data_IF_186123045250
#
_entry.id   IF_186123045250
#
_cell.length_a   1.000
_cell.length_b   1.000
_cell.length_c   1.000
_cell.angle_alpha   90.00
_cell.angle_beta   90.00
_cell.angle_gamma   90.00
#
_symmetry.space_group_name_H-M   'P 1'
#
loop_
_entity.id
_entity.type
_entity.pdbx_description
1 polymer ?
#
# COMPACT_ATOMS: atom_id res chain seq x y z
N UNK A 1 2.50 -24.10 -3.03
CA UNK A 1 1.26 -23.16 -2.52
C UNK A 1 0.60 -22.58 -3.72
N UNK A 2 -0.35 -22.13 -3.84
CA UNK A 2 -1.24 -21.05 -4.71
C UNK A 2 -1.98 -20.20 -3.83
N UNK A 3 -1.62 -19.28 -3.43
CA UNK A 3 -2.05 -18.02 -2.65
C UNK A 3 -3.16 -17.06 -3.41
N UNK A 4 -4.11 -16.80 -3.23
CA UNK A 4 -5.09 -15.81 -3.61
C UNK A 4 -4.53 -14.51 -2.56
N UNK A 5 -4.19 -13.25 -2.93
CA UNK A 5 -4.10 -12.15 -2.23
C UNK A 5 -5.14 -11.31 -2.53
N UNK A 6 -5.76 -10.91 -1.76
CA UNK A 6 -6.83 -9.52 -1.80
C UNK A 6 -6.37 -7.95 -1.32
N UNK A 7 -6.16 -7.31 -1.61
CA UNK A 7 -5.82 -5.87 -1.06
C UNK A 7 -6.92 -5.38 -1.41
N UNK A 8 -7.71 -4.24 -0.79
CA UNK A 8 -8.73 -3.24 -0.24
C UNK A 8 -8.76 -2.95 1.00
N UNK A 9 -6.95 -1.57 1.37
CA UNK A 9 -7.15 -1.04 2.47
C UNK A 9 -7.63 0.25 2.23
N UNK A 10 -7.73 1.08 1.07
CA UNK A 10 -7.68 1.89 0.88
C UNK A 10 -8.81 2.29 -0.71
N UNK A 11 -7.79 2.99 -1.30
CA UNK A 11 -8.60 3.68 -2.52
C UNK A 11 -8.39 2.71 -4.23
N UNK A 12 -7.21 1.82 -3.82
CA UNK A 12 -6.58 0.52 -4.68
C UNK A 12 -7.12 -1.01 -4.38
N UNK A 13 -7.78 -1.27 -5.83
CA UNK A 13 -8.29 -2.62 -6.07
C UNK A 13 -7.32 -3.99 -6.08
N UNK A 14 -6.40 -4.75 -5.40
CA UNK A 14 -5.39 -5.65 -5.85
C UNK A 14 -6.09 -6.89 -5.86
N UNK A 15 -5.69 -7.46 -6.66
CA UNK A 15 -5.75 -8.88 -6.79
C UNK A 15 -4.34 -9.57 -7.08
N UNK A 16 -3.97 -10.90 -6.84
CA UNK A 16 -2.59 -11.47 -7.13
C UNK A 16 -2.77 -13.00 -6.60
N UNK A 17 -2.56 -13.89 -7.56
CA UNK A 17 -2.04 -15.26 -7.36
C UNK A 17 -0.89 -15.31 -7.18
N UNK A 18 -0.16 -15.68 -5.94
CA UNK A 18 1.39 -16.24 -6.06
C UNK A 18 1.62 -17.36 -5.39
N UNK A 19 2.68 -18.21 -6.26
CA UNK A 19 3.43 -19.29 -5.99
C UNK A 19 4.26 -19.33 -5.70
N UNK A 20 4.03 -20.38 -4.47
CA UNK A 20 5.31 -20.03 -3.63
C UNK A 20 6.21 -21.04 -3.86
N UNK A 21 6.04 -22.27 -4.75
CA UNK A 21 7.16 -22.98 -5.36
C UNK A 21 8.14 -22.69 -6.24
N UNK A 22 7.35 -21.84 -7.07
CA UNK A 22 7.96 -20.89 -8.39
C UNK A 22 8.81 -19.43 -7.87
N UNK A 23 7.97 -19.00 -6.43
CA UNK A 23 8.81 -17.90 -6.01
C UNK A 23 8.28 -16.68 -6.96
N UNK A 24 6.81 -16.87 -7.27
CA UNK A 24 6.46 -15.71 -8.41
C UNK A 24 5.39 -15.28 -8.34
N UNK A 25 4.66 -14.09 -8.80
CA UNK A 25 3.06 -13.77 -9.10
C UNK A 25 2.93 -14.33 -10.13
N UNK A 26 2.15 -14.92 -10.30
CA UNK A 26 1.24 -15.82 -11.99
C UNK A 26 0.74 -14.85 -12.24
N UNK A 27 -0.48 -14.29 -11.93
CA UNK A 27 -1.37 -13.38 -12.33
C UNK A 27 -1.43 -11.95 -11.36
N UNK A 28 -1.66 -10.69 -11.65
CA UNK A 28 -2.47 -9.60 -11.08
C UNK A 28 -2.98 -8.93 -11.85
N UNK A 29 -3.94 -8.05 -10.94
CA UNK A 29 -4.99 -7.24 -11.35
C UNK A 29 -4.84 -6.08 -10.25
N UNK A 30 -4.82 -4.85 -10.70
CA UNK A 30 -4.99 -4.02 -10.00
C UNK A 30 -6.07 -2.50 -10.92
N UNK A 31 -6.51 -2.35 -9.73
CA UNK A 31 -8.06 -0.91 -10.12
C UNK A 31 -7.45 0.36 -9.16
N UNK A 32 -6.86 1.02 -9.98
CA UNK A 32 -7.47 2.44 -8.97
C UNK A 32 -8.45 3.01 -8.95
N UNK A 33 -8.74 3.74 -7.68
CA UNK A 33 -9.72 4.99 -7.62
C UNK A 33 -9.52 6.07 -7.92
N UNK A 34 -8.38 6.59 -7.49
CA UNK A 34 -7.38 7.88 -7.89
C UNK A 34 -8.09 8.92 -8.50
N UNK A 35 -8.50 8.64 -9.82
CA UNK A 35 -9.35 9.20 -10.38
C UNK A 35 -10.37 9.82 -10.05
N UNK A 36 -10.79 9.23 -9.78
CA UNK A 36 -12.50 9.51 -8.73
C UNK A 36 -12.60 10.24 -7.83
N UNK A 37 -11.54 9.74 -6.76
CA UNK A 37 -11.26 11.04 -5.92
C UNK A 37 -10.34 12.13 -5.70
N UNK A 38 -9.88 12.59 -7.26
CA UNK A 38 -9.42 13.41 -7.40
C UNK A 38 -10.30 14.63 -7.34
N UNK A 39 -11.90 14.03 -7.85
CA UNK A 39 -12.92 15.34 -8.01
C UNK A 39 -12.93 15.68 -6.48
N UNK A 40 -12.84 15.42 -5.24
CA UNK A 40 -13.16 15.80 -4.54
C UNK A 40 -11.62 16.00 -3.24
N UNK A 41 -10.75 16.26 -4.14
CA UNK A 41 -9.62 16.54 -3.52
C UNK A 41 -9.16 15.24 -2.30
N UNK A 42 -9.16 14.25 -2.35
CA UNK A 42 -8.47 13.48 -1.72
C UNK A 42 -9.57 11.99 -1.34
N UNK A 43 -9.47 10.89 -0.87
CA UNK A 43 -10.07 9.62 -1.08
C UNK A 43 -11.40 9.95 -0.18
N UNK A 44 -12.38 9.94 -0.46
CA UNK A 44 -13.83 9.38 0.39
C UNK A 44 -14.10 8.02 0.54
N UNK A 45 -14.27 7.77 1.75
CA UNK A 45 -14.17 6.21 2.15
C UNK A 45 -15.68 5.46 1.73
N UNK A 46 -16.51 6.03 1.69
CA UNK A 46 -17.83 5.79 1.30
C UNK A 46 -18.08 5.09 -0.30
N UNK A 47 -17.37 6.11 -1.03
CA UNK A 47 -17.11 6.05 -2.39
C UNK A 47 -16.09 4.92 -3.00
N UNK A 48 -14.85 4.97 -1.84
CA UNK A 48 -13.91 3.92 -2.06
C UNK A 48 -14.52 2.13 -1.47
N UNK A 49 -15.52 2.47 -0.99
CA UNK A 49 -16.44 1.27 -0.02
C UNK A 49 -17.16 0.76 -1.58
N UNK A 50 -17.91 1.42 -2.01
CA UNK A 50 -18.54 0.80 -3.59
C UNK A 50 -18.01 0.58 -4.57
N UNK A 51 -17.22 1.22 -4.58
CA UNK A 51 -16.33 1.12 -5.75
C UNK A 51 -15.50 -0.67 -5.42
N UNK A 52 -15.00 -0.76 -4.54
CA UNK A 52 -14.43 -1.97 -4.06
C UNK A 52 -15.21 -3.20 -4.22
N UNK A 53 -16.37 -2.82 -3.82
CA UNK A 53 -17.74 -4.05 -3.89
C UNK A 53 -18.06 -4.41 -5.29
N UNK A 54 -17.96 -3.33 -6.07
CA UNK A 54 -18.52 -3.41 -7.60
C UNK A 54 -16.65 -3.94 -8.43
N UNK A 55 -15.92 -3.59 -8.36
CA UNK A 55 -14.58 -4.22 -8.78
C UNK A 55 -13.83 -5.73 -8.32
N UNK A 56 -14.08 -6.06 -7.21
CA UNK A 56 -13.15 -6.90 -6.66
C UNK A 56 -13.93 -8.25 -7.11
N UNK A 57 -14.85 -9.17 -7.44
CA UNK A 57 -15.07 -9.82 -7.96
C UNK A 57 -14.91 -10.18 -9.57
N UNK A 58 -15.30 -8.94 -9.89
CA UNK A 58 -14.22 -9.04 -11.58
C UNK A 58 -12.84 -9.40 -11.34
N UNK A 59 -12.01 -8.44 -10.84
CA UNK A 59 -10.94 -8.78 -11.16
C UNK A 59 -10.36 -10.00 -10.39
N UNK A 60 -11.21 -10.39 -9.13
CA UNK A 60 -11.19 -11.99 -8.85
C UNK A 60 -10.82 -12.86 -9.90
N UNK A 61 -11.91 -13.10 -10.62
CA UNK A 61 -12.17 -13.71 -11.64
C UNK A 61 -11.29 -13.25 -13.04
N UNK A 62 -10.65 -12.45 -13.32
CA UNK A 62 -9.95 -12.15 -14.13
C UNK A 62 -8.70 -12.69 -13.49
N UNK A 63 -8.03 -12.39 -12.55
CA UNK A 63 -6.72 -13.24 -11.73
C UNK A 63 -6.57 -14.25 -12.15
N UNK A 64 -7.70 -15.49 -11.73
CA UNK A 64 -7.79 -16.60 -11.70
C UNK A 64 -7.87 -17.30 -13.53
N UNK A 65 -8.49 -16.23 -14.16
CA UNK A 65 -8.26 -16.75 -15.67
C UNK A 65 -7.25 -16.67 -16.31
N UNK A 66 -6.15 -15.30 -16.14
CA UNK A 66 -4.96 -15.10 -16.60
C UNK A 66 -3.98 -16.08 -16.18
N UNK A 67 -3.89 -16.53 -14.67
CA UNK A 67 -3.37 -17.45 -14.27
C UNK A 67 -3.39 -19.17 -15.19
N UNK A 68 -3.99 -19.18 -15.22
CA UNK A 68 -4.79 -20.25 -15.99
C UNK A 68 -4.70 -21.52 -15.31
N UNK A 69 -4.75 -21.09 -13.84
CA UNK A 69 -5.27 -21.94 -12.85
C UNK A 69 -7.05 -22.24 -12.43
N UNK A 70 -7.63 -22.98 -11.89
CA UNK A 70 -8.79 -23.39 -11.68
C UNK A 70 -8.83 -22.69 -9.87
N UNK A 71 -10.00 -22.16 -9.72
CA UNK A 71 -10.00 -21.14 -8.35
C UNK A 71 -10.03 -22.30 -7.11
N UNK A 72 -10.29 -23.70 -8.03
CA UNK A 72 -10.13 -24.63 -7.08
C UNK A 72 -9.15 -25.61 -6.84
N UNK A 73 -7.70 -24.73 -7.51
CA UNK A 73 -6.86 -25.29 -7.17
C UNK A 73 -6.36 -24.50 -6.21
N UNK A 74 -6.63 -23.25 -5.59
CA UNK A 74 -5.81 -22.16 -4.61
C UNK A 74 -6.04 -22.80 -3.62
N UNK A 75 -4.77 -22.99 -2.62
CA UNK A 75 -4.45 -23.36 -1.63
C UNK A 75 -4.95 -22.50 -0.47
N UNK A 76 -4.92 -21.15 -0.58
CA UNK A 76 -5.51 -20.57 0.32
C UNK A 76 -5.80 -18.92 0.40
N UNK A 77 -5.95 -18.41 0.80
CA UNK A 77 -6.63 -17.07 0.49
C UNK A 77 -5.84 -15.75 1.32
N UNK A 78 -5.34 -15.49 1.25
CA UNK A 78 -4.66 -13.85 2.33
C UNK A 78 -5.71 -12.63 1.65
N UNK A 79 -5.20 -11.79 2.57
CA UNK A 79 -6.16 -10.65 2.40
C UNK A 79 -5.54 -9.58 3.37
N UNK A 80 -5.91 -7.96 3.46
CA UNK A 80 -5.65 -6.94 3.99
C UNK A 80 -6.10 -7.00 5.34
N UNK A 81 -5.88 -7.15 6.23
CA UNK A 81 -6.75 -7.01 7.41
C UNK A 81 -6.67 -5.60 8.35
N UNK A 82 -5.54 -5.00 7.56
CA UNK A 82 -5.76 -3.45 8.43
C UNK A 82 -3.98 -3.39 8.65
N UNK A 83 -4.05 -2.19 8.76
CA UNK A 83 -4.75 -1.09 8.66
C UNK A 83 -5.35 -0.30 7.93
N UNK A 84 -6.51 0.12 7.66
CA UNK A 84 -7.13 0.64 6.22
C UNK A 84 -8.39 1.79 6.64
N UNK A 85 -9.10 1.64 5.59
CA UNK A 85 -10.31 2.25 5.44
C UNK A 85 -11.39 1.39 6.01
N UNK A 86 -12.34 1.50 6.86
CA UNK A 86 -12.61 0.10 7.53
C UNK A 86 -14.11 -0.39 6.60
N UNK A 87 -14.92 0.08 5.51
CA UNK A 87 -15.62 -0.30 4.82
C UNK A 87 -14.84 -0.99 3.80
N UNK A 88 -13.50 -0.42 3.13
CA UNK A 88 -13.21 -1.38 1.79
C UNK A 88 -12.23 -2.49 2.42
N UNK A 89 -11.43 -2.25 3.80
CA UNK A 89 -11.47 -3.42 4.95
C UNK A 89 -12.38 -4.93 4.97
N UNK A 90 -13.55 -4.21 5.22
CA UNK A 90 -14.22 -5.06 5.45
C UNK A 90 -14.99 -5.78 4.35
N UNK A 91 -14.86 -5.30 3.15
CA UNK A 91 -15.36 -5.60 1.48
C UNK A 91 -14.05 -6.67 0.84
N UNK A 92 -13.15 -6.48 1.18
CA UNK A 92 -11.78 -7.74 0.86
C UNK A 92 -11.91 -8.66 1.82
N UNK A 93 -12.38 -8.50 3.37
CA UNK A 93 -12.14 -9.68 4.31
C UNK A 93 -13.35 -10.55 4.12
N UNK A 94 -14.82 -10.06 3.93
CA UNK A 94 -15.77 -11.00 4.00
C UNK A 94 -15.71 -11.33 2.16
N UNK A 95 -15.19 -11.18 0.99
CA UNK A 95 -14.80 -11.74 -0.33
C UNK A 95 -14.11 -12.69 -0.30
N UNK A 96 -12.77 -12.87 0.92
CA UNK A 96 -11.82 -13.19 1.27
C UNK A 96 -11.91 -15.02 1.81
N UNK A 97 -13.10 -14.77 2.93
CA UNK A 97 -13.45 -15.20 3.86
C UNK A 97 -14.92 -16.40 3.07
N UNK A 98 -15.32 -15.51 2.23
CA UNK A 98 -16.67 -16.22 1.37
C UNK A 98 -15.75 -17.60 0.79
N UNK A 99 -15.16 -17.12 0.05
CA UNK A 99 -14.04 -17.85 -1.36
C UNK A 99 -13.17 -18.71 -0.21
N UNK A 100 -13.09 -18.82 1.16
CA UNK A 100 -11.73 -19.68 1.48
C UNK A 100 -13.03 -20.95 2.20
N UNK A 101 -14.29 -20.23 2.84
CA UNK A 101 -15.20 -21.08 3.01
C UNK A 101 -15.38 -21.73 2.25
N UNK A 102 -15.86 -21.40 0.86
CA UNK A 102 -17.03 -22.40 -0.17
C UNK A 102 -15.77 -23.51 -1.00
N UNK A 103 -14.61 -23.31 -0.43
CA UNK A 103 -13.44 -23.96 -1.34
C UNK A 103 -13.32 -24.75 0.01
N UNK A 104 -13.58 -25.10 1.27
CA UNK A 104 -13.18 -25.36 2.18
C UNK A 104 -11.57 -25.28 2.63
N UNK A 105 -11.00 -23.91 2.18
CA UNK A 105 -8.97 -23.71 2.23
C UNK A 105 -9.31 -22.42 3.53
N UNK A 106 -8.09 -22.56 3.91
CA UNK A 106 -7.75 -21.85 4.78
C UNK A 106 -7.81 -19.99 4.37
N UNK A 107 -8.02 -19.31 5.40
CA UNK A 107 -8.01 -18.18 4.86
C UNK A 107 -6.94 -17.18 6.06
N UNK A 108 -6.27 -16.29 5.97
CA UNK A 108 -5.11 -15.33 6.40
C UNK A 108 -5.26 -14.09 6.37
N UNK A 109 -5.42 -12.82 7.51
CA UNK A 109 -5.51 -11.32 7.47
C UNK A 109 -4.29 -10.88 7.08
N UNK A 110 -3.40 -10.60 6.65
CA UNK A 110 -2.33 -9.59 6.31
C UNK A 110 -1.82 -8.32 6.77
N UNK A 111 -0.89 -7.68 7.61
CA UNK A 111 -1.29 -6.78 8.42
C UNK A 111 -0.64 -5.51 6.60
N UNK A 112 -1.15 -4.61 6.32
CA UNK A 112 -0.93 -3.76 5.36
C UNK A 112 0.45 -3.50 5.26
N UNK A 113 1.10 -2.65 6.24
CA UNK A 113 2.52 -2.24 6.46
C UNK A 113 3.38 -3.78 6.29
N UNK A 114 3.13 -4.46 6.71
CA UNK A 114 3.75 -5.80 6.51
C UNK A 114 4.00 -6.20 5.08
N UNK A 115 2.88 -6.42 4.75
CA UNK A 115 2.85 -6.51 3.21
C UNK A 115 3.80 -5.47 2.22
N UNK A 116 3.60 -3.82 2.88
CA UNK A 116 4.71 -2.99 1.50
C UNK A 116 6.46 -3.70 2.35
N UNK A 117 6.06 -4.40 3.48
CA UNK A 117 7.66 -4.40 3.97
C UNK A 117 8.35 -5.47 3.09
N UNK A 118 7.70 -6.96 3.11
CA UNK A 118 7.79 -8.03 2.51
C UNK A 118 8.10 -7.98 0.78
N UNK A 119 7.30 -6.86 0.78
CA UNK A 119 6.85 -7.01 -1.18
C UNK A 119 8.43 -6.61 -1.71
N UNK A 120 9.54 -6.44 -1.00
CA UNK A 120 11.05 -6.28 -1.44
C UNK A 120 11.81 -7.80 -1.35
N UNK A 121 11.10 -8.65 -0.89
CA UNK A 121 11.70 -10.30 -0.64
C UNK A 121 11.45 -10.92 -2.41
N UNK A 122 10.36 -10.18 -3.31
CA UNK A 122 10.41 -10.73 -4.90
C UNK A 122 10.88 -10.20 -5.30
N UNK A 123 11.95 -9.03 -5.12
CA UNK A 123 12.73 -8.50 -6.19
C UNK A 123 14.27 -9.30 -6.08
N UNK A 124 15.13 -9.38 -6.96
CA UNK A 124 16.08 -10.22 -7.57
C UNK A 124 17.63 -9.42 -7.39
N UNK A 125 18.73 -9.18 -6.82
CA UNK A 125 18.29 -10.01 -5.62
C UNK A 125 17.52 -9.74 -4.59
N UNK A 126 16.89 -10.78 -3.70
CA UNK A 126 16.10 -10.48 -2.46
C UNK A 126 16.85 -10.27 -1.27
N UNK A 127 16.65 -8.84 -0.65
CA UNK A 127 17.10 -8.88 0.32
C UNK A 127 17.45 -10.03 1.35
N UNK A 128 18.74 -10.38 2.19
CA UNK A 128 18.49 -11.22 3.37
C UNK A 128 18.34 -10.27 4.71
N UNK A 129 17.52 -11.29 5.62
CA UNK A 129 17.43 -10.75 6.91
C UNK A 129 18.63 -10.74 8.11
N UNK A 130 18.93 -10.52 8.59
CA UNK A 130 18.06 -8.45 8.82
C UNK A 130 18.51 -7.76 7.66
N UNK A 131 16.97 -6.79 7.59
CA UNK A 131 17.52 -5.62 7.00
C UNK A 131 16.89 -4.67 7.11
N UNK A 132 16.75 -2.91 6.99
CA UNK A 132 16.56 -1.84 7.06
C UNK A 132 15.73 -1.81 5.75
N UNK A 133 14.34 -1.22 6.29
CA UNK A 133 13.02 -0.69 5.61
C UNK A 133 12.74 0.90 6.07
N UNK A 134 13.08 1.53 4.84
CA UNK A 134 12.51 2.83 5.01
C UNK A 134 10.95 2.93 4.20
N UNK A 135 10.10 2.75 5.28
CA UNK A 135 8.66 2.79 4.75
C UNK A 135 7.98 4.26 4.00
N UNK A 136 7.33 4.89 2.95
CA UNK A 136 7.14 6.45 2.54
C UNK A 136 6.32 5.88 1.81
N UNK A 137 5.19 6.39 2.84
CA UNK A 137 3.73 6.27 2.01
C UNK A 137 2.90 7.73 1.97
N UNK A 138 1.45 7.54 1.43
CA UNK A 138 0.66 9.09 1.50
C UNK A 138 0.06 9.12 3.23
N UNK A 139 0.28 8.25 3.89
CA UNK A 139 -0.60 7.86 5.90
C UNK A 139 1.08 8.06 6.77
N UNK A 140 2.08 6.79 6.10
CA UNK A 140 2.80 6.73 7.04
C UNK A 140 4.13 6.60 6.39
N UNK A 141 5.54 7.29 7.27
CA UNK A 141 7.03 7.21 6.78
C UNK A 141 7.16 6.02 8.34
N UNK A 142 7.83 4.97 8.17
CA UNK A 142 8.61 4.41 8.82
C UNK A 142 9.91 3.60 8.81
N UNK A 143 11.09 3.54 9.89
CA UNK A 143 12.01 3.12 9.49
C UNK A 143 11.98 1.96 10.42
N UNK A 144 12.33 1.02 9.88
CA UNK A 144 11.63 -0.49 10.38
C UNK A 144 13.08 -1.46 10.37
N UNK A 145 13.95 -2.15 11.46
CA UNK A 145 14.28 -3.24 11.04
C UNK A 145 13.78 -4.62 11.54
N UNK A 146 13.98 -5.30 10.41
CA UNK A 146 13.20 -6.53 9.69
C UNK A 146 14.39 -7.63 10.34
N UNK A 147 14.32 -8.35 11.51
CA UNK A 147 15.49 -8.96 11.90
C UNK A 147 14.36 -10.46 11.31
N UNK A 148 13.48 -10.96 11.41
CA UNK A 148 13.33 -11.99 10.40
C UNK A 148 11.44 -11.44 10.13
N UNK A 149 10.95 -12.62 9.54
CA UNK A 149 9.65 -12.78 9.10
C UNK A 149 9.10 -13.09 10.21
N UNK A 150 8.16 -11.89 10.59
CA UNK A 150 7.04 -11.46 12.06
C UNK A 150 8.19 -11.19 12.97
N UNK A 151 9.11 -10.57 13.15
CA UNK A 151 9.76 -9.98 14.03
C UNK A 151 10.61 -8.59 13.16
N UNK A 152 9.91 -7.43 13.71
CA UNK A 152 10.09 -6.24 13.27
C UNK A 152 9.97 -5.15 14.40
N UNK A 153 10.79 -4.62 14.39
CA UNK A 153 11.42 -3.26 14.99
C UNK A 153 11.25 -1.87 14.58
N UNK A 154 10.25 -0.91 15.05
CA UNK A 154 10.18 0.45 14.75
C UNK A 154 11.21 0.73 14.80
N UNK A 155 11.98 1.12 14.45
CA UNK A 155 13.24 2.10 14.98
C UNK A 155 12.86 3.93 14.91
N UNK A 156 11.98 4.18 14.00
CA UNK A 156 11.79 5.25 13.82
C UNK A 156 10.59 5.52 13.10
N UNK A 157 9.56 6.76 13.10
CA UNK A 157 8.18 7.09 12.37
C UNK A 157 8.49 8.43 12.11
N UNK A 158 6.70 9.24 11.70
CA UNK A 158 7.26 10.34 11.62
C UNK A 158 6.13 10.86 12.68
N UNK A 159 6.53 12.20 13.22
CA UNK A 159 5.55 12.97 14.38
C UNK A 159 4.33 13.36 14.18
N UNK A 160 4.54 13.67 12.62
CA UNK A 160 3.31 14.72 12.20
C UNK A 160 3.17 14.01 10.97
N UNK A 161 2.92 14.72 9.90
CA UNK A 161 2.87 14.35 8.53
C UNK A 161 3.53 13.15 7.82
N UNK A 162 3.06 12.65 7.09
CA UNK A 162 3.55 11.60 6.13
C UNK A 162 4.45 12.36 5.34
N UNK A 163 5.54 11.40 4.84
CA UNK A 163 5.83 12.45 3.04
C UNK A 163 5.15 12.80 1.93
N UNK A 164 4.33 11.88 1.92
CA UNK A 164 2.97 11.89 0.76
C UNK A 164 1.94 12.47 1.38
N UNK A 165 1.67 12.79 2.39
CA UNK A 165 0.80 13.64 3.02
C UNK A 165 1.41 14.82 2.65
N UNK A 166 2.37 15.47 3.15
CA UNK A 166 3.07 17.05 3.13
C UNK A 166 3.12 17.76 1.31
N UNK A 167 3.40 16.15 0.41
CA UNK A 167 3.28 16.44 -0.90
C UNK A 167 1.91 16.65 -1.50
N UNK A 168 0.90 16.03 -1.12
CA UNK A 168 -0.69 16.24 -1.09
C UNK A 168 -1.02 17.63 -0.73
N UNK A 169 -0.60 18.27 0.74
CA UNK A 169 -0.65 19.49 1.27
C UNK A 169 -0.20 20.29 0.80
N UNK A 170 0.72 20.70 -0.22
CA UNK A 170 1.69 21.32 -0.62
C UNK A 170 1.35 21.69 -2.14
N UNK A 171 0.47 20.60 -3.28
CA UNK A 171 0.09 20.30 -3.91
C UNK A 171 -1.54 21.12 -4.06
N UNK A 172 -2.28 20.80 -2.72
CA UNK A 172 -3.19 21.45 -2.69
C UNK A 172 -3.31 23.09 -2.51
N UNK A 173 -2.00 23.42 -1.78
CA UNK A 173 -1.79 24.87 -1.96
C UNK A 173 -1.79 25.39 -3.17
N UNK A 174 -0.75 24.78 -3.85
CA UNK A 174 -0.21 24.83 -5.51
C UNK A 174 -1.80 25.13 -6.31
N UNK A 175 -2.61 24.35 -5.98
CA UNK A 175 -4.35 24.12 -7.00
C UNK A 175 -3.51 23.01 -7.86
N UNK A 176 -2.48 22.36 -7.93
CA UNK A 176 -2.21 21.14 -8.69
C UNK A 176 -3.07 19.89 -8.68
N UNK A 177 -4.13 20.19 -7.70
CA UNK A 177 -4.92 18.70 -7.47
C UNK A 177 -4.26 17.25 -6.95
N UNK A 178 -5.46 16.41 -6.64
CA UNK A 178 -4.75 15.11 -6.01
C UNK A 178 -4.52 14.15 -7.06
N UNK A 179 -3.74 13.12 -7.20
CA UNK A 179 -2.59 13.33 -5.81
C UNK A 179 -1.61 13.88 -6.65
N UNK A 180 -0.90 14.55 -4.93
CA UNK A 180 0.21 15.72 -5.27
C UNK A 180 1.65 15.52 -5.36
N UNK A 181 2.05 14.57 -4.98
CA UNK A 181 3.37 13.70 -4.99
C UNK A 181 3.79 13.82 -6.60
N UNK A 182 3.54 13.22 -7.83
CA UNK A 182 3.56 12.88 -8.97
C UNK A 182 3.59 14.44 -9.84
N UNK A 183 2.56 15.01 -9.76
CA UNK A 183 2.40 16.63 -10.04
C UNK A 183 3.24 17.79 -9.43
N UNK A 184 3.99 17.61 -8.41
CA UNK A 184 4.80 18.51 -7.69
C UNK A 184 5.93 17.47 -8.30
N UNK A 185 6.30 16.79 -8.57
CA UNK A 185 7.45 15.64 -9.09
C UNK A 185 7.19 16.69 -10.82
N UNK A 186 6.59 16.37 -11.45
CA UNK A 186 6.91 16.85 -12.96
C UNK A 186 6.98 18.32 -12.92
N UNK A 187 6.13 19.42 -11.76
CA UNK A 187 6.64 20.51 -12.11
C UNK A 187 7.93 20.90 -11.61
N UNK A 188 8.83 20.36 -10.76
CA UNK A 188 10.01 20.39 -9.95
C UNK A 188 10.95 20.20 -11.00
N UNK A 189 10.86 19.04 -12.34
CA UNK A 189 11.53 18.70 -13.51
C UNK A 189 11.78 20.00 -14.22
N UNK A 190 10.78 20.30 -14.19
CA UNK A 190 11.07 22.26 -14.63
C UNK A 190 11.28 23.19 -14.36
N UNK A 191 11.63 23.42 -12.73
CA UNK A 191 11.62 24.42 -12.02
C UNK A 191 13.46 24.46 -11.66
N UNK A 192 14.07 25.48 -11.07
CA UNK A 192 15.12 25.86 -10.22
C UNK A 192 15.17 25.42 -9.01
N UNK A 193 16.00 24.66 -8.80
CA UNK A 193 15.91 24.35 -7.03
C UNK A 193 16.73 25.12 -6.18
N UNK A 194 17.73 26.04 -7.17
CA UNK A 194 18.62 27.40 -6.12
C UNK A 194 17.67 28.01 -6.14
N UNK A 195 16.56 28.35 -6.68
CA UNK A 195 15.70 29.77 -6.58
C UNK A 195 15.22 30.35 -5.44
N UNK A 196 15.12 29.03 -4.26
CA UNK A 196 14.76 30.05 -2.97
C UNK A 196 15.76 28.78 -2.15
N UNK A 197 16.35 29.82 -1.03
CA UNK A 197 17.05 29.09 -0.12
C UNK A 197 16.27 28.17 1.18
N UNK A 198 15.45 27.28 0.98
CA UNK A 198 14.37 27.23 2.44
C UNK A 198 15.17 26.48 3.19
N UNK A 199 14.57 26.69 4.35
CA UNK A 199 15.10 26.13 5.44
C UNK A 199 15.23 24.58 5.57
N UNK A 200 16.49 23.55 6.09
CA UNK A 200 16.41 22.11 5.77
C UNK A 200 16.89 22.03 7.36
N UNK A 201 15.66 22.12 8.40
CA UNK A 201 16.22 22.04 9.94
C UNK A 201 16.53 20.53 10.19
N UNK A 202 16.24 19.38 9.68
CA UNK A 202 17.21 18.02 9.92
C UNK A 202 18.44 18.14 9.33
N UNK A 203 18.95 18.69 8.48
CA UNK A 203 20.71 18.84 7.77
C UNK A 203 21.48 19.24 9.07
N UNK A 204 21.51 20.03 10.02
CA UNK A 204 22.02 20.30 11.17
C UNK A 204 21.68 19.28 12.53
N UNK A 205 20.97 18.77 12.91
CA UNK A 205 20.44 17.53 13.37
C UNK A 205 20.48 15.80 13.01
N UNK A 206 21.11 15.20 13.94
CA UNK A 206 21.16 13.72 13.22
C UNK A 206 19.62 12.96 14.17
N UNK A 207 18.84 14.02 14.80
CA UNK A 207 17.37 13.57 14.86
C UNK A 207 16.51 14.67 14.81
N UNK A 208 15.41 14.18 15.06
CA UNK A 208 13.94 15.19 14.87
C UNK A 208 13.78 15.22 16.15
N UNK A 209 14.03 16.70 16.61
CA UNK A 209 13.67 17.43 17.92
C UNK A 209 12.07 17.97 17.99
N UNK A 210 11.53 17.52 18.61
CA UNK A 210 10.25 17.64 18.74
C UNK A 210 10.18 19.77 19.82
N UNK A 211 9.90 20.49 18.87
CA UNK A 211 9.67 21.71 19.53
C UNK A 211 9.12 21.97 20.67
N UNK A 212 10.42 21.89 21.73
CA UNK A 212 9.34 22.27 23.16
C UNK A 212 8.97 23.56 23.04
N UNK A 213 7.59 23.07 23.40
CA UNK A 213 7.18 24.99 24.10
C UNK A 213 7.80 25.33 24.77
N UNK A 214 7.88 26.52 24.69
CA UNK A 214 8.30 27.70 25.39
C UNK A 214 7.62 28.30 26.47
#
# INVERSE_FOLDING_TARGET
>A
MKVLGIETSCDETGVAIFDTEKNTIVSEQLYSQAAKHALYGGVVPELASRDHLKKLIPLIRLTVQESGYLLSEIDGIAYTAGPGLRGPLLIGASAAKAIALSLGKPSIGIHHMEAHLLINLLESPAPSFPFLTLLISGGHCLLINSKSLGDYEIIGQTLDDAVGEAFDKVAKILELGYPGGPKIEELAKKGDASAFNFPRPTVSYTHLTLPTKA
#
